data_IF_231448660335
#
_entry.id   IF_231448660335
#
_cell.length_a   1.000
_cell.length_b   1.000
_cell.length_c   1.000
_cell.angle_alpha   90.00
_cell.angle_beta   90.00
_cell.angle_gamma   90.00
#
_symmetry.space_group_name_H-M   'P 1'
#
loop_
_entity.id
_entity.type
_entity.pdbx_description
1 polymer ?
#
# COMPACT_ATOMS: atom_id res chain seq x y z
N UNK A 1 -22.52 -4.16 -6.08
CA UNK A 1 -21.61 -3.12 -6.11
C UNK A 1 -21.01 -2.82 -5.29
N UNK A 2 -21.58 -2.32 -3.88
CA UNK A 2 -20.56 -2.10 -2.59
C UNK A 2 -20.01 -3.21 -2.38
N UNK A 3 -20.35 -4.38 -2.13
CA UNK A 3 -19.64 -5.63 -2.26
C UNK A 3 -18.61 -5.88 -3.24
N UNK A 4 -18.43 -4.72 -4.30
CA UNK A 4 -17.44 -5.34 -5.14
C UNK A 4 -16.20 -4.95 -4.70
N UNK A 5 -16.77 -3.44 -4.28
CA UNK A 5 -15.27 -2.14 -3.09
C UNK A 5 -14.81 -3.13 -2.10
N UNK A 6 -15.70 -4.02 -1.20
CA UNK A 6 -15.35 -3.98 -0.04
C UNK A 6 -14.14 -5.44 -0.70
N UNK A 7 -14.77 -6.53 -1.32
CA UNK A 7 -14.35 -6.98 -1.96
C UNK A 7 -12.75 -7.05 -2.12
N UNK A 8 -12.76 -5.94 -2.90
CA UNK A 8 -11.44 -5.60 -3.30
C UNK A 8 -10.23 -5.02 -2.69
N UNK A 9 -10.92 -4.84 -0.96
CA UNK A 9 -9.84 -4.17 -0.29
C UNK A 9 -9.68 -5.35 0.61
N UNK A 10 -10.94 -6.11 0.71
CA UNK A 10 -10.50 -7.48 1.91
C UNK A 10 -10.21 -8.27 0.60
N UNK A 11 -9.55 -8.51 -0.11
CA UNK A 11 -9.11 -9.72 -0.66
C UNK A 11 -7.80 -9.20 -1.61
N UNK A 12 -7.50 -8.01 -1.17
CA UNK A 12 -6.12 -7.37 -1.64
C UNK A 12 -5.20 -8.63 -0.98
N UNK A 13 -4.75 -8.79 -1.71
CA UNK A 13 -3.52 -9.83 -1.54
C UNK A 13 -2.13 -9.01 -1.59
N UNK A 14 -2.41 -8.09 -1.83
CA UNK A 14 -0.70 -7.21 -2.00
C UNK A 14 -0.91 -5.49 -1.26
N UNK A 15 0.08 -5.44 -0.43
CA UNK A 15 -0.31 -4.30 -0.01
C UNK A 15 -0.16 -2.95 -0.29
N UNK A 16 0.53 -3.41 -1.79
CA UNK A 16 0.47 -2.08 -2.66
C UNK A 16 -0.19 -1.82 -3.44
N UNK A 17 -1.34 -3.31 -3.68
CA UNK A 17 -2.61 -2.61 -4.39
C UNK A 17 -3.77 -1.95 -3.42
N UNK A 18 -3.59 -2.61 -1.90
CA UNK A 18 -4.26 -1.62 -1.05
C UNK A 18 -4.02 -0.49 -0.78
N UNK A 19 -2.70 -0.01 -0.76
CA UNK A 19 -1.80 1.51 -0.79
C UNK A 19 -2.73 2.57 -2.04
N UNK A 20 -3.12 1.55 -3.41
CA UNK A 20 -3.07 2.13 -4.40
C UNK A 20 -4.68 2.64 -4.24
N UNK A 21 -4.89 1.37 -3.72
CA UNK A 21 -7.11 1.53 -3.98
C UNK A 21 -7.36 2.93 -2.72
N UNK A 22 -6.48 2.60 -1.49
CA UNK A 22 -6.94 4.04 -0.63
C UNK A 22 -6.44 5.20 -1.59
N UNK A 23 -5.20 4.97 -1.70
CA UNK A 23 -4.97 6.80 -2.36
C UNK A 23 -6.12 7.01 -3.45
N UNK A 24 -6.42 6.10 -4.21
CA UNK A 24 -7.29 6.72 -5.50
C UNK A 24 -8.88 7.17 -4.39
N UNK A 25 -9.19 6.25 -3.94
CA UNK A 25 -10.48 6.65 -2.31
C UNK A 25 -10.22 8.06 -1.97
N UNK A 26 -9.37 8.42 -1.41
CA UNK A 26 -9.01 9.79 -0.74
C UNK A 26 -8.32 10.92 -1.55
N UNK A 27 -8.01 10.47 -2.70
CA UNK A 27 -7.91 11.84 -3.91
C UNK A 27 -5.98 11.71 -3.39
N UNK A 28 -5.35 10.86 -3.06
CA UNK A 28 -4.17 11.23 -2.44
C UNK A 28 -3.38 11.19 -3.80
N UNK A 29 -1.99 11.74 -3.55
CA UNK A 29 -1.03 11.89 -4.99
C UNK A 29 0.40 11.11 -4.24
N UNK A 30 1.29 10.94 -4.85
CA UNK A 30 2.43 9.85 -4.93
C UNK A 30 3.22 11.03 -3.24
N UNK A 31 3.26 12.50 -3.57
CA UNK A 31 3.58 13.43 -2.77
C UNK A 31 3.19 13.41 -1.50
N UNK A 32 1.50 13.25 -1.85
CA UNK A 32 1.16 12.68 -0.07
C UNK A 32 1.43 11.43 0.37
N UNK A 33 1.58 10.83 -0.36
CA UNK A 33 2.05 9.97 0.15
C UNK A 33 3.78 9.70 0.74
N UNK A 34 4.60 10.32 -0.15
CA UNK A 34 5.63 11.06 0.36
C UNK A 34 5.72 11.39 1.58
N UNK A 35 5.19 11.74 2.60
CA UNK A 35 4.98 12.57 3.60
C UNK A 35 4.74 11.54 4.72
N UNK A 36 3.91 10.32 4.37
CA UNK A 36 3.96 9.03 5.53
C UNK A 36 5.24 7.88 5.03
N UNK A 37 5.27 8.29 4.04
CA UNK A 37 6.61 7.04 4.10
C UNK A 37 7.85 7.56 3.94
N UNK A 38 8.15 9.23 3.80
CA UNK A 38 9.70 9.83 3.56
C UNK A 38 9.99 10.67 2.75
N UNK A 39 10.31 9.87 1.25
CA UNK A 39 10.54 10.28 0.27
C UNK A 39 9.60 9.92 -0.67
N UNK A 40 10.37 10.62 -2.04
CA UNK A 40 9.38 10.15 -3.01
C UNK A 40 10.14 9.07 -3.61
N UNK A 41 11.48 9.04 -3.66
CA UNK A 41 12.12 7.69 -4.07
C UNK A 41 11.48 6.52 -3.50
N UNK A 42 11.08 6.93 -2.19
CA UNK A 42 10.87 5.53 -1.12
C UNK A 42 9.64 4.89 -1.44
N UNK A 43 8.39 6.28 -1.95
CA UNK A 43 7.13 6.11 -2.62
C UNK A 43 7.43 5.38 -3.73
N UNK A 44 8.01 5.99 -4.86
CA UNK A 44 8.57 4.91 -6.08
C UNK A 44 8.71 3.60 -5.59
N UNK A 45 9.76 3.26 -4.81
CA UNK A 45 10.22 1.30 -4.79
C UNK A 45 9.60 1.16 -4.25
N UNK A 46 8.18 2.00 -3.19
CA UNK A 46 7.44 0.49 -2.75
C UNK A 46 6.35 0.79 -4.10
N UNK A 47 5.32 1.73 -4.20
CA UNK A 47 4.95 0.90 -5.52
C UNK A 47 5.35 0.62 -6.77
N UNK A 48 6.47 0.58 -7.22
CA UNK A 48 7.31 -0.31 -8.07
C UNK A 48 7.74 -1.79 -7.83
N UNK A 49 7.18 -2.01 -6.39
CA UNK A 49 6.92 -3.21 -5.59
C UNK A 49 8.98 -3.70 -5.61
N UNK A 50 9.95 -2.99 -5.72
CA UNK A 50 11.20 -2.82 -5.62
C UNK A 50 11.52 -2.94 -4.01
N UNK A 51 10.69 -2.35 -3.00
CA UNK A 51 11.08 -2.69 -1.72
C UNK A 51 9.86 -3.46 -0.99
N UNK A 52 10.09 -3.87 0.32
CA UNK A 52 9.11 -3.78 1.25
C UNK A 52 9.16 -3.08 1.70
N UNK A 53 7.65 -3.47 2.88
CA UNK A 53 7.31 -2.20 3.64
C UNK A 53 8.31 -2.75 4.86
N UNK A 54 8.34 -1.75 5.25
CA UNK A 54 9.42 -1.83 6.76
C UNK A 54 7.93 -1.57 7.68
N UNK A 55 8.24 -1.86 9.08
CA UNK A 55 7.59 -1.49 10.31
C UNK A 55 6.81 -0.45 10.35
N UNK A 56 7.87 0.51 9.94
CA UNK A 56 7.72 2.00 10.17
C UNK A 56 6.06 2.48 9.23
N UNK A 57 7.04 2.08 7.63
CA UNK A 57 5.83 2.10 6.76
C UNK A 57 4.33 1.90 7.50
N UNK A 58 4.75 0.26 7.83
CA UNK A 58 3.21 -0.07 8.25
C UNK A 58 2.76 0.50 8.94
N UNK A 59 3.46 0.72 9.92
CA UNK A 59 2.66 1.42 11.06
C UNK A 59 2.05 2.76 10.76
N UNK A 60 2.53 3.55 10.35
CA UNK A 60 2.40 4.96 9.37
C UNK A 60 0.93 4.54 8.38
N UNK A 61 0.72 3.79 7.34
CA UNK A 61 -0.17 3.73 6.75
C UNK A 61 -1.05 2.86 7.04
N UNK A 62 -1.29 2.18 8.45
CA UNK A 62 -2.10 1.52 9.06
C UNK A 62 -2.88 3.10 9.55
N UNK A 63 -1.90 3.68 10.12
CA UNK A 63 -2.84 4.75 11.37
C UNK A 63 -2.87 6.09 10.30
N UNK A 64 -2.77 6.36 9.46
CA UNK A 64 -2.91 7.41 8.43
C UNK A 64 -4.00 6.92 7.32
N UNK A 65 -3.66 6.19 6.60
CA UNK A 65 -4.74 5.77 5.23
C UNK A 65 -5.74 4.92 6.26
N UNK A 66 -5.59 4.41 7.23
CA UNK A 66 -6.45 3.37 7.58
C UNK A 66 -6.84 1.87 7.07
N UNK A 67 -5.51 1.08 6.50
CA UNK A 67 -5.39 0.22 5.79
C UNK A 67 -5.25 -0.66 6.89
N UNK A 68 -6.07 -2.20 6.96
CA UNK A 68 -5.54 -2.96 7.76
C UNK A 68 -3.86 -3.81 7.72
N UNK A 69 -3.48 -3.78 8.81
CA UNK A 69 -2.47 -4.09 9.18
C UNK A 69 -1.56 -5.27 9.00
N UNK A 70 -3.14 -6.05 8.92
CA UNK A 70 -3.17 -8.11 8.40
C UNK A 70 -2.76 -7.62 6.92
N UNK A 71 -3.41 -7.09 5.94
CA UNK A 71 -3.17 -6.51 4.96
C UNK A 71 -1.59 -6.21 4.33
N UNK A 72 -0.86 -5.15 5.39
CA UNK A 72 0.25 -4.56 4.91
C UNK A 72 1.24 -5.54 5.57
N UNK A 73 0.76 -6.11 6.00
CA UNK A 73 2.22 -7.36 6.41
C UNK A 73 2.04 -8.07 5.39
N UNK A 74 1.72 -8.69 4.74
CA UNK A 74 1.69 -9.74 3.36
C UNK A 74 2.90 -9.53 2.91
N UNK A 75 2.95 -10.28 2.47
CA UNK A 75 4.46 -10.22 1.01
C UNK A 75 3.98 -9.42 -0.44
N UNK A 76 5.23 -8.21 -0.23
CA UNK A 76 4.44 -7.77 -1.70
C UNK A 76 4.85 -8.80 -2.94
N UNK A 77 3.88 -8.93 -3.75
CA UNK A 77 3.66 -9.66 -5.11
C UNK A 77 4.63 -8.72 -5.89
N UNK A 78 5.70 -9.20 -6.24
CA UNK A 78 6.73 -8.46 -6.65
C UNK A 78 6.61 -9.56 -8.88
N UNK A 79 7.00 -8.48 -9.64
CA UNK A 79 7.33 -8.94 -10.82
C UNK A 79 7.42 -10.14 -10.93
N UNK A 80 9.23 -10.53 -10.43
CA UNK A 80 9.56 -11.36 -10.06
C UNK A 80 9.55 -12.20 -9.31
N UNK A 81 8.60 -12.16 -8.37
CA UNK A 81 8.37 -12.95 -7.90
C UNK A 81 8.96 -13.91 -7.29
N UNK A 82 9.17 -14.79 -7.76
CA UNK A 82 9.54 -15.48 -7.49
C UNK A 82 10.55 -15.96 -7.60
N UNK A 83 11.30 -14.90 -8.18
CA UNK A 83 12.82 -15.11 -8.22
C UNK A 83 13.02 -15.39 -7.43
#
# INVERSE_FOLDING_TARGET
MHDRFRAAVAEADDPIEAIEFRMEQKGLTRKDLAKILGTRTRVSEVLNRRRNLSIGMIRQLHEKLGISAEVLIRPTRTGRAAS
#
